data_IF_479311181816
#
_entry.id   IF_479311181816
#
_cell.length_a   1.000
_cell.length_b   1.000
_cell.length_c   1.000
_cell.angle_alpha   90.00
_cell.angle_beta   90.00
_cell.angle_gamma   90.00
#
_symmetry.space_group_name_H-M   'P 1'
#
loop_
_entity.id
_entity.type
_entity.pdbx_description
1 polymer ?
#
# COMPACT_ATOMS: atom_id res chain seq x y z
N UNK A 1 -76.89 12.36 -11.46
CA UNK A 1 -75.53 11.42 -12.15
C UNK A 1 -74.28 12.40 -11.06
N UNK A 2 -73.53 11.18 -10.49
CA UNK A 2 -72.82 11.88 -9.52
C UNK A 2 -71.62 10.94 -10.32
N UNK A 3 -70.25 12.16 -10.58
CA UNK A 3 -69.29 11.39 -11.16
C UNK A 3 -68.09 11.42 -10.15
N UNK A 4 -67.90 10.39 -9.31
CA UNK A 4 -66.38 9.97 -8.47
C UNK A 4 -65.23 10.03 -9.17
N UNK A 5 -64.66 11.10 -8.96
CA UNK A 5 -62.84 11.37 -9.52
C UNK A 5 -62.38 10.90 -8.73
N UNK A 6 -61.91 9.58 -8.56
CA UNK A 6 -60.80 8.35 -8.18
C UNK A 6 -59.00 8.79 -8.73
N UNK A 7 -58.79 9.65 -7.63
CA UNK A 7 -57.10 10.21 -7.68
C UNK A 7 -56.18 9.03 -7.00
N UNK A 8 -55.80 8.88 -8.63
CA UNK A 8 -54.74 7.39 -7.93
C UNK A 8 -53.70 7.97 -7.79
N UNK A 9 -52.94 7.69 -6.56
CA UNK A 9 -52.27 8.02 -5.93
C UNK A 9 -50.70 7.27 -6.11
N UNK A 10 -50.14 7.02 -7.21
CA UNK A 10 -48.82 6.12 -7.30
C UNK A 10 -47.83 6.17 -5.99
N UNK A 11 -47.59 5.32 -5.81
CA UNK A 11 -45.99 5.58 -4.49
C UNK A 11 -45.04 5.06 -5.17
N UNK A 12 -44.70 6.45 -5.54
CA UNK A 12 -42.74 6.65 -5.95
C UNK A 12 -42.18 5.40 -4.92
N UNK A 13 -41.82 4.38 -5.34
CA UNK A 13 -40.83 3.78 -4.50
C UNK A 13 -39.72 4.16 -4.65
N UNK A 14 -38.80 4.73 -4.37
CA UNK A 14 -37.13 4.97 -4.08
C UNK A 14 -36.31 3.75 -3.53
N UNK A 15 -36.01 2.85 -4.82
CA UNK A 15 -35.18 2.02 -4.56
C UNK A 15 -33.95 3.07 -4.59
N UNK A 16 -33.41 2.99 -2.92
CA UNK A 16 -32.02 3.18 -2.77
C UNK A 16 -31.43 2.09 -2.93
N UNK A 17 -30.85 2.10 -4.10
CA UNK A 17 -29.57 1.27 -3.92
C UNK A 17 -28.41 1.66 -3.05
N UNK A 18 -28.77 1.01 -1.96
CA UNK A 18 -27.35 0.85 -1.00
C UNK A 18 -26.23 -0.12 -1.66
N UNK A 19 -25.45 0.30 -2.66
CA UNK A 19 -24.65 -0.07 -2.97
C UNK A 19 -23.62 -0.25 -1.49
N UNK A 20 -23.59 -1.81 -0.50
CA UNK A 20 -23.10 -1.43 0.16
C UNK A 20 -21.19 -2.48 -0.75
N UNK A 21 -20.15 -1.19 -0.83
CA UNK A 21 -18.85 -1.75 -0.77
C UNK A 21 -18.54 -2.52 0.23
N UNK A 22 -18.92 -3.27 0.86
CA UNK A 22 -18.63 -3.63 1.52
C UNK A 22 -16.90 -4.01 1.91
N UNK A 23 -16.52 -3.78 2.97
CA UNK A 23 -14.88 -3.02 3.13
C UNK A 23 -14.45 -4.18 3.05
N UNK A 24 -14.62 -5.20 3.48
CA UNK A 24 -13.94 -6.60 3.59
C UNK A 24 -13.44 -6.83 1.98
N UNK A 25 -14.48 -6.83 1.02
CA UNK A 25 -14.60 -7.19 -0.25
C UNK A 25 -12.99 -6.48 -0.79
N UNK A 26 -12.54 -4.94 -0.49
CA UNK A 26 -11.69 -4.54 -0.84
C UNK A 26 -10.37 -5.37 -0.45
N UNK A 27 -10.33 -6.06 0.68
CA UNK A 27 -9.22 -7.45 0.88
C UNK A 27 -8.59 -7.95 -0.56
N UNK A 28 -9.65 -7.81 -1.00
CA UNK A 28 -9.77 -9.29 -2.45
C UNK A 28 -9.56 -8.65 -3.67
N UNK A 29 -9.15 -7.42 -3.61
CA UNK A 29 -8.70 -6.34 -4.67
C UNK A 29 -7.15 -6.70 -4.69
N UNK A 30 -6.61 -6.66 -6.07
CA UNK A 30 -5.64 -6.44 -6.10
C UNK A 30 -4.56 -5.16 -6.45
N UNK A 31 -3.65 -4.78 -5.61
CA UNK A 31 -3.16 -3.39 -5.86
C UNK A 31 -1.94 -3.74 -5.97
N UNK A 32 -0.74 -3.54 -6.50
CA UNK A 32 0.88 -3.77 -6.46
C UNK A 32 1.34 -2.65 -7.41
N UNK A 33 2.35 -2.51 -6.68
CA UNK A 33 3.09 -0.99 -7.05
C UNK A 33 3.84 -1.60 -8.08
N UNK A 34 4.48 -1.10 -9.39
CA UNK A 34 5.16 -1.18 -10.43
C UNK A 34 6.13 0.01 -11.33
N UNK A 35 7.14 0.07 -11.53
CA UNK A 35 7.65 1.20 -11.99
C UNK A 35 6.99 2.11 -13.06
N UNK A 36 7.14 3.12 -13.47
CA UNK A 36 6.68 4.28 -13.84
C UNK A 36 5.38 4.64 -13.49
N UNK A 37 4.66 3.61 -12.75
CA UNK A 37 2.89 4.36 -12.39
C UNK A 37 2.98 5.33 -11.07
N UNK A 38 2.22 6.04 -11.44
CA UNK A 38 1.89 7.25 -10.86
C UNK A 38 1.01 7.66 -10.02
N UNK A 39 -0.15 6.32 -9.52
CA UNK A 39 -1.80 6.48 -9.21
C UNK A 39 -1.09 6.50 -7.41
N UNK A 40 -0.25 6.38 -6.53
CA UNK A 40 0.05 6.26 -5.62
C UNK A 40 0.29 7.82 -5.16
N UNK A 41 -0.14 7.64 -3.59
CA UNK A 41 -0.18 8.96 -2.65
C UNK A 41 0.57 8.95 -1.14
N UNK A 42 0.53 10.10 -0.40
CA UNK A 42 0.51 10.12 0.69
C UNK A 42 2.00 9.36 1.31
N UNK A 43 3.20 9.69 0.75
CA UNK A 43 4.47 9.60 0.87
C UNK A 43 4.51 9.53 2.27
N UNK A 44 5.65 8.76 2.88
CA UNK A 44 5.77 8.46 4.23
C UNK A 44 4.85 8.64 5.16
N UNK A 45 3.56 8.28 4.80
CA UNK A 45 2.23 7.80 5.35
C UNK A 45 2.19 6.55 5.37
N UNK A 46 2.29 6.04 6.93
CA UNK A 46 1.93 4.18 6.94
C UNK A 46 0.24 4.18 6.03
N UNK A 47 0.86 2.98 5.05
CA UNK A 47 0.05 2.57 4.27
C UNK A 47 -1.32 1.72 4.90
N UNK A 48 -0.83 0.79 5.78
CA UNK A 48 -1.77 0.39 5.92
C UNK A 48 -2.78 0.60 7.30
N UNK A 49 -2.77 2.04 7.58
CA UNK A 49 -3.76 3.00 8.29
C UNK A 49 -5.04 3.36 7.18
N UNK A 50 -4.99 2.95 5.95
CA UNK A 50 -6.04 3.14 4.44
C UNK A 50 -6.11 1.60 4.11
N UNK A 51 -4.87 1.28 3.80
CA UNK A 51 -5.06 -0.34 3.13
C UNK A 51 -5.05 -1.41 4.17
N UNK A 52 -6.53 -1.64 4.57
CA UNK A 52 -6.46 -3.21 5.94
C UNK A 52 -7.70 -3.06 5.73
N UNK A 53 -8.21 -4.56 6.11
CA UNK A 53 -9.32 -5.03 6.11
C UNK A 53 -10.43 -3.71 7.47
N UNK A 54 -11.72 -3.51 6.48
CA UNK A 54 -12.55 -2.25 6.88
C UNK A 54 -12.49 -1.07 6.75
N UNK A 55 -10.73 -0.75 5.70
CA UNK A 55 -10.00 0.44 5.66
C UNK A 55 -10.91 1.15 4.57
N UNK A 56 -10.63 2.28 3.77
CA UNK A 56 -11.21 2.87 2.53
C UNK A 56 -9.93 2.53 1.57
N UNK A 57 -8.53 2.60 1.28
CA UNK A 57 -7.61 2.33 0.74
C UNK A 57 -8.00 1.06 -0.33
N UNK A 58 -8.00 1.08 -1.53
CA UNK A 58 -8.10 0.07 -2.75
C UNK A 58 -7.45 -1.64 -2.07
N UNK A 59 -7.41 -2.76 -2.01
CA UNK A 59 -6.53 -3.67 -1.46
C UNK A 59 -5.88 -3.62 -0.27
N UNK A 60 -6.11 -4.75 0.47
CA UNK A 60 -4.83 -4.52 1.60
C UNK A 60 -3.04 -5.03 1.73
N UNK A 61 -2.72 -4.46 1.80
CA UNK A 61 -1.21 -4.11 1.32
C UNK A 61 -0.56 -5.15 3.05
N UNK A 62 0.39 -6.57 2.22
CA UNK A 62 1.00 -7.03 2.96
C UNK A 62 2.72 -6.17 3.13
N UNK A 63 2.97 -5.40 2.10
CA UNK A 63 4.22 -4.87 2.19
C UNK A 63 4.20 -3.79 1.81
N UNK A 64 4.25 -2.26 2.01
CA UNK A 64 3.83 -1.61 2.05
C UNK A 64 5.44 -0.07 2.58
N UNK A 65 5.69 0.87 1.61
CA UNK A 65 6.29 2.16 2.43
C UNK A 65 6.68 2.98 1.36
N UNK A 66 7.22 4.09 1.47
CA UNK A 66 8.28 4.88 0.72
C UNK A 66 9.88 5.54 1.25
N UNK A 67 10.06 5.63 -0.19
CA UNK A 67 11.17 5.43 -0.66
C UNK A 67 11.30 7.11 -0.75
N UNK A 68 12.81 7.50 0.02
CA UNK A 68 13.49 9.08 -0.69
C UNK A 68 14.56 8.86 -0.69
N UNK A 69 14.80 10.10 -1.47
CA UNK A 69 16.87 10.38 -1.59
C UNK A 69 17.84 10.22 -0.66
N UNK A 70 16.88 10.75 0.51
CA UNK A 70 17.93 10.55 1.55
C UNK A 70 16.98 10.46 3.15
N UNK A 71 18.32 9.78 4.17
CA UNK A 71 17.19 9.40 5.88
C UNK A 71 16.65 10.83 6.13
N UNK A 72 17.24 12.41 5.45
CA UNK A 72 16.27 13.58 6.20
C UNK A 72 15.54 14.33 4.29
N UNK A 73 15.96 13.99 3.58
CA UNK A 73 15.00 14.51 2.72
C UNK A 73 13.52 14.28 2.32
N UNK A 74 12.91 15.18 1.91
CA UNK A 74 11.29 15.29 1.68
C UNK A 74 11.27 15.37 0.37
N UNK A 75 11.99 14.82 -0.40
CA UNK A 75 12.19 14.53 -2.09
C UNK A 75 12.21 12.63 -2.04
N UNK A 76 11.04 12.11 -2.48
CA UNK A 76 10.80 10.74 -2.88
C UNK A 76 11.82 10.39 -3.63
N UNK A 77 12.08 9.31 -3.12
CA UNK A 77 13.03 8.75 -4.83
C UNK A 77 12.16 7.36 -5.64
N UNK A 78 12.19 7.74 -7.01
CA UNK A 78 11.23 6.80 -7.60
C UNK A 78 12.01 5.75 -8.12
N UNK A 79 10.70 4.55 -8.22
CA UNK A 79 11.44 3.57 -9.12
C UNK A 79 12.67 2.59 -8.62
N UNK A 80 12.38 2.55 -7.08
CA UNK A 80 13.52 1.85 -6.54
C UNK A 80 13.10 0.45 -6.84
N UNK A 81 13.75 -0.84 -6.53
CA UNK A 81 13.43 -2.28 -6.33
C UNK A 81 13.85 -2.55 -4.94
N UNK A 82 12.82 -3.11 -4.25
CA UNK A 82 13.05 -3.13 -2.99
C UNK A 82 13.04 -5.02 -2.93
N UNK A 83 14.12 -5.65 -2.20
CA UNK A 83 14.49 -6.89 -2.25
C UNK A 83 14.04 -7.32 -0.39
N UNK A 84 13.76 -8.81 -0.63
CA UNK A 84 13.42 -8.94 0.84
C UNK A 84 14.33 -10.92 0.90
N UNK A 85 15.21 -10.57 2.02
CA UNK A 85 16.37 -11.75 1.97
C UNK A 85 15.93 -12.53 3.46
N UNK A 86 16.47 -14.03 3.43
CA UNK A 86 16.47 -15.03 4.42
C UNK A 86 17.28 -14.68 5.11
N UNK A 87 18.43 -13.38 5.21
CA UNK A 87 19.58 -13.30 6.05
C UNK A 87 19.91 -11.47 6.32
N UNK A 88 20.51 -11.56 7.31
CA UNK A 88 20.67 -9.68 7.15
C UNK A 88 21.99 -9.38 6.08
N UNK A 89 22.14 -7.68 5.17
CA UNK A 89 22.75 -7.08 4.76
C UNK A 89 22.56 -7.99 3.18
N UNK A 90 21.51 -8.48 2.70
CA UNK A 90 21.45 -9.07 1.53
C UNK A 90 22.04 -10.24 0.91
N UNK A 91 22.31 -10.79 2.31
CA UNK A 91 22.66 -12.35 1.91
C UNK A 91 21.43 -13.46 2.30
N UNK A 92 21.89 -14.76 2.26
CA UNK A 92 21.44 -15.87 2.30
C UNK A 92 20.37 -15.87 0.72
N UNK A 93 19.22 -16.52 0.43
CA UNK A 93 18.10 -16.48 -0.70
C UNK A 93 17.42 -14.98 -0.36
N UNK A 94 17.55 -14.49 -1.82
CA UNK A 94 16.44 -13.66 -2.36
C UNK A 94 14.79 -14.36 -2.68
N UNK A 95 13.95 -13.82 -1.77
CA UNK A 95 12.35 -14.74 -1.43
C UNK A 95 11.57 -13.59 -2.29
N UNK A 96 11.49 -12.39 -2.25
CA UNK A 96 10.54 -11.73 -2.91
C UNK A 96 11.31 -10.10 -3.14
N UNK A 97 10.62 -9.81 -4.18
CA UNK A 97 10.85 -8.56 -4.69
C UNK A 97 9.79 -7.89 -4.95
N UNK A 98 9.44 -6.38 -4.83
CA UNK A 98 8.27 -5.52 -4.91
C UNK A 98 9.01 -4.37 -5.51
N UNK A 99 8.27 -3.52 -6.18
CA UNK A 99 8.90 -2.54 -7.22
C UNK A 99 8.27 -1.46 -6.94
N UNK A 100 9.26 0.07 -6.80
CA UNK A 100 8.81 0.91 -6.66
C UNK A 100 8.36 1.57 -7.55
N UNK A 101 7.08 2.83 -7.45
CA UNK A 101 6.42 3.33 -8.35
C UNK A 101 7.22 4.82 -8.24
N UNK A 102 6.52 5.56 -9.38
CA UNK A 102 6.93 7.23 -9.87
C UNK A 102 6.93 8.08 -8.66
N UNK A 103 6.32 7.87 -7.79
CA UNK A 103 5.89 8.60 -6.73
C UNK A 103 7.08 8.08 -5.37
N UNK A 104 7.79 7.08 -5.72
CA UNK A 104 8.54 6.27 -4.75
C UNK A 104 8.06 5.67 -3.32
N UNK A 105 6.74 5.63 -3.90
CA UNK A 105 6.26 4.20 -2.66
C UNK A 105 6.32 2.61 -3.38
N UNK A 106 6.43 1.85 -2.59
CA UNK A 106 6.05 0.21 -3.32
C UNK A 106 4.74 -0.19 -2.20
N UNK A 107 3.99 -0.80 -2.87
CA UNK A 107 2.87 -1.89 -1.82
C UNK A 107 2.76 -2.71 -2.68
N UNK A 108 2.30 -4.14 -2.24
CA UNK A 108 1.72 -4.86 -2.84
C UNK A 108 0.39 -5.39 -1.63
N UNK A 109 -0.34 -6.36 -2.43
CA UNK A 109 -1.40 -7.53 -1.84
C UNK A 109 -1.28 -9.22 -2.32
N UNK A 110 -0.20 -8.77 -2.55
CA UNK A 110 0.10 -10.87 -2.95
C UNK A 110 0.72 -10.89 -1.24
N UNK A 111 0.47 -12.12 -1.53
CA UNK A 111 0.47 -12.84 0.28
C UNK A 111 2.43 -13.03 0.30
N UNK A 112 2.70 -12.45 1.12
CA UNK A 112 4.32 -12.49 1.41
C UNK A 112 4.13 -12.43 2.58
N UNK A 113 5.36 -13.81 2.88
CA UNK A 113 5.50 -14.05 4.23
C UNK A 113 6.68 -13.18 4.80
N UNK A 114 6.79 -12.39 4.80
CA UNK A 114 7.77 -11.50 5.25
C UNK A 114 8.58 -11.30 6.57
N UNK A 115 7.95 -11.54 7.75
CA UNK A 115 8.55 -11.61 8.92
C UNK A 115 9.27 -12.95 8.77
N UNK A 116 10.50 -12.14 9.91
CA UNK A 116 11.76 -12.99 9.59
C UNK A 116 12.92 -12.47 8.36
N UNK A 117 12.53 -12.21 7.32
CA UNK A 117 13.36 -11.72 6.09
C UNK A 117 13.82 -10.07 6.70
N UNK A 118 14.95 -10.06 5.49
CA UNK A 118 15.91 -8.72 5.57
C UNK A 118 15.49 -7.85 3.97
N UNK A 119 14.92 -7.00 4.45
CA UNK A 119 14.80 -5.76 3.56
C UNK A 119 16.21 -5.37 2.98
N UNK A 120 16.21 -4.95 1.30
CA UNK A 120 17.08 -4.37 0.70
C UNK A 120 16.50 -3.20 -0.26
N UNK A 121 16.82 -2.29 0.17
CA UNK A 121 16.46 -0.73 -0.84
C UNK A 121 17.92 -0.68 -2.37
N UNK A 122 17.84 -1.14 -3.21
CA UNK A 122 18.33 -0.57 -4.17
C UNK A 122 18.15 0.69 -4.93
N UNK A 123 18.81 1.81 -5.12
CA UNK A 123 18.91 3.09 -6.00
C UNK A 123 19.45 3.17 -6.81
N UNK A 124 19.83 4.35 -7.46
CA UNK A 124 20.61 4.47 -8.27
C UNK A 124 22.19 4.54 -7.79
N UNK A 125 22.24 5.08 -6.70
CA UNK A 125 23.75 5.23 -6.10
C UNK A 125 24.56 4.03 -5.53
N UNK A 126 23.78 3.23 -5.28
CA UNK A 126 23.66 1.99 -4.46
C UNK A 126 22.36 1.48 -3.30
N UNK A 127 22.78 0.35 -2.80
CA UNK A 127 21.60 -0.53 -2.08
C UNK A 127 22.00 -0.28 -0.49
N UNK A 128 20.28 -0.04 0.01
CA UNK A 128 20.72 0.17 1.89
C UNK A 128 20.15 -1.61 2.14
N UNK A 129 20.63 -1.90 3.32
CA UNK A 129 20.04 -3.60 3.80
C UNK A 129 19.75 -2.51 4.94
N UNK A 130 18.86 -3.59 5.52
CA UNK A 130 18.69 -3.80 7.01
C UNK A 130 18.96 -4.87 7.46
N UNK A 131 19.83 -4.19 8.91
CA UNK A 131 20.34 -5.72 9.56
C UNK A 131 19.27 -6.10 10.38
N UNK A 132 18.00 -5.86 10.71
CA UNK A 132 17.35 -6.31 11.13
C UNK A 132 16.11 -7.39 10.69
N UNK A 133 15.72 -8.07 11.22
CA UNK A 133 14.78 -8.73 10.67
C UNK A 133 13.10 -8.20 10.92
N UNK A 134 12.36 -8.46 9.65
CA UNK A 134 10.65 -7.44 9.71
C UNK A 134 10.50 -8.30 10.77
N UNK A 135 9.03 -7.61 11.78
CA UNK A 135 8.15 -8.37 12.12
C UNK A 135 7.03 -7.87 11.62
N UNK A 136 6.89 -7.18 10.66
CA UNK A 136 5.68 -6.83 9.72
C UNK A 136 6.41 -6.54 8.27
N UNK A 137 5.63 -6.24 7.09
CA UNK A 137 5.29 -5.34 5.79
C UNK A 137 5.22 -4.10 6.29
N UNK A 138 4.84 -3.21 7.00
CA UNK A 138 4.31 -1.93 7.75
C UNK A 138 5.45 -0.84 7.69
N UNK A 139 6.48 -0.95 6.51
CA UNK A 139 7.64 -0.50 6.26
C UNK A 139 7.60 1.48 7.55
N UNK A 140 6.75 1.98 6.97
CA UNK A 140 6.52 3.24 7.42
C UNK A 140 6.04 3.64 8.94
N UNK A 141 5.67 2.37 9.77
CA UNK A 141 5.39 2.00 11.16
C UNK A 141 6.49 2.68 11.51
N UNK A 142 7.61 2.45 11.37
CA UNK A 142 8.83 2.66 11.95
C UNK A 142 9.58 3.56 11.04
N UNK A 143 10.10 3.84 9.91
CA UNK A 143 10.88 4.56 9.00
C UNK A 143 9.99 5.73 9.11
N UNK A 144 10.92 7.07 9.17
CA UNK A 144 10.02 8.25 9.32
C UNK A 144 9.68 8.64 10.91
N UNK A 145 9.08 7.77 11.64
CA UNK A 145 8.64 7.82 12.89
C UNK A 145 9.85 8.00 14.08
N UNK A 146 10.20 6.49 14.12
CA UNK A 146 10.81 5.93 15.24
C UNK A 146 12.26 6.03 14.61
N UNK A 147 12.22 5.36 13.40
CA UNK A 147 13.80 5.50 12.97
C UNK A 147 14.01 6.42 11.85
N UNK A 148 15.03 6.67 11.24
CA UNK A 148 15.24 7.47 10.11
C UNK A 148 14.05 6.64 8.53
N UNK A 149 13.91 7.73 8.00
CA UNK A 149 13.30 7.25 6.59
C UNK A 149 14.04 6.39 5.58
N UNK A 150 12.71 5.58 5.22
CA UNK A 150 13.53 4.52 4.16
C UNK A 150 14.38 5.42 2.99
N UNK A 151 15.45 5.33 2.44
CA UNK A 151 15.97 5.39 1.70
C UNK A 151 17.59 4.94 0.87
N UNK A 152 17.64 5.54 -0.70
CA UNK A 152 18.92 4.54 -1.34
C UNK A 152 19.83 5.59 -2.26
N UNK A 153 19.38 6.93 -2.06
CA UNK A 153 20.43 7.44 -3.18
C UNK A 153 21.91 7.90 -2.64
#
# INVERSE_FOLDING_TARGET
>A
MKFSLVLLVIPVILFVNTACDDKNTKCTESNISANFENESHNNGQNCVSCHKSGGEGKGCFNVCGSVYTSATSSSSLANVTVKFYTQPNGQGTLKYTVKGDAKGNFFTTEDMAVAGLYPAISGPTGTKYMGSALTSGSCNSCHGNSTDKLWAD
#
